data_IF_921241794532
#
_entry.id   IF_921241794532
#
_cell.length_a   1.000
_cell.length_b   1.000
_cell.length_c   1.000
_cell.angle_alpha   90.00
_cell.angle_beta   90.00
_cell.angle_gamma   90.00
#
_symmetry.space_group_name_H-M   'P 1'
#
loop_
_entity.id
_entity.type
_entity.pdbx_description
1 polymer ?
#
# COMPACT_ATOMS: atom_id res chain seq x y z
N UNK A 1 -19.72 -9.28 3.46
CA UNK A 1 -19.05 -10.02 4.56
C UNK A 1 -17.63 -11.02 4.38
N UNK A 2 -17.94 -12.10 2.87
CA UNK A 2 -17.87 -13.25 2.61
C UNK A 2 -16.06 -12.79 2.16
N UNK A 3 -15.77 -11.64 1.48
CA UNK A 3 -14.84 -11.66 0.35
C UNK A 3 -13.59 -10.71 1.35
N UNK A 4 -13.79 -10.10 2.50
CA UNK A 4 -12.71 -9.82 3.44
C UNK A 4 -12.63 -10.26 4.54
N UNK A 5 -13.28 -11.72 4.75
CA UNK A 5 -12.96 -12.76 5.58
C UNK A 5 -12.02 -13.64 4.95
N UNK A 6 -12.08 -14.08 3.30
CA UNK A 6 -11.49 -14.81 2.54
C UNK A 6 -9.70 -13.63 2.20
N UNK A 7 -9.92 -12.48 1.78
CA UNK A 7 -9.12 -11.73 1.97
C UNK A 7 -7.66 -11.70 3.39
N UNK A 8 -8.15 -11.80 4.16
CA UNK A 8 -7.81 -11.65 5.54
C UNK A 8 -7.20 -13.12 6.04
N UNK A 9 -8.07 -14.33 5.47
CA UNK A 9 -7.49 -15.47 5.65
C UNK A 9 -6.28 -15.86 4.83
N UNK A 10 -6.40 -15.46 3.69
CA UNK A 10 -5.17 -15.54 2.70
C UNK A 10 -3.45 -14.79 3.52
N UNK A 11 -4.12 -13.52 3.90
CA UNK A 11 -3.07 -12.75 4.62
C UNK A 11 -2.53 -13.46 6.06
N UNK A 12 -3.49 -14.38 6.30
CA UNK A 12 -2.31 -15.45 7.56
C UNK A 12 -2.24 -16.57 7.18
N UNK A 13 -2.44 -17.20 6.15
CA UNK A 13 -2.02 -17.98 5.92
C UNK A 13 -0.55 -17.52 5.11
N UNK A 14 -0.05 -16.39 4.69
CA UNK A 14 0.73 -15.73 3.76
C UNK A 14 1.99 -15.19 5.13
N UNK A 15 1.40 -14.94 6.28
CA UNK A 15 2.21 -15.10 7.23
C UNK A 15 3.01 -15.94 8.03
N UNK A 16 1.83 -17.18 7.75
CA UNK A 16 2.17 -18.44 8.64
C UNK A 16 3.33 -19.05 7.67
N UNK A 17 3.43 -18.97 6.41
CA UNK A 17 4.43 -19.10 5.49
C UNK A 17 5.76 -18.81 5.48
N UNK A 18 6.33 -17.80 6.31
CA UNK A 18 7.26 -17.09 6.54
C UNK A 18 7.64 -15.52 6.29
N UNK A 19 8.67 -15.19 5.49
CA UNK A 19 8.95 -13.91 5.14
C UNK A 19 8.42 -13.39 4.03
N UNK A 20 6.97 -12.81 3.90
CA UNK A 20 6.29 -11.71 2.73
C UNK A 20 7.18 -11.24 2.23
N UNK A 21 6.82 -11.32 0.73
CA UNK A 21 7.32 -10.51 -0.49
C UNK A 21 6.70 -9.37 -0.96
N UNK A 22 7.30 -8.62 -1.49
CA UNK A 22 6.40 -7.24 -2.01
C UNK A 22 5.07 -7.16 -2.64
N UNK A 23 5.27 -8.75 -3.63
CA UNK A 23 4.02 -9.07 -4.21
C UNK A 23 3.01 -9.47 -3.39
N UNK A 24 3.14 -10.35 -2.39
CA UNK A 24 2.38 -10.09 -1.29
C UNK A 24 1.41 -9.40 -0.39
N UNK A 25 2.29 -7.91 -0.07
CA UNK A 25 1.88 -7.36 0.40
C UNK A 25 1.05 -6.72 -1.13
N UNK A 26 1.38 -6.10 -1.64
CA UNK A 26 0.50 -5.71 -3.07
C UNK A 26 -0.80 -6.38 -3.21
N UNK A 27 -1.20 -7.21 -3.51
CA UNK A 27 -1.80 -7.90 -3.63
C UNK A 27 -3.29 -7.89 -2.82
N UNK A 28 -3.07 -7.93 -1.11
CA UNK A 28 -3.59 -8.03 -0.07
C UNK A 28 -4.25 -6.57 0.43
N UNK A 29 -2.80 -5.70 -0.10
CA UNK A 29 -3.60 -4.41 -0.20
C UNK A 29 -4.53 -3.84 -1.30
N UNK A 30 -4.07 -4.12 -2.14
CA UNK A 30 -4.87 -3.83 -3.33
C UNK A 30 -6.27 -4.55 -2.98
N UNK A 31 -6.21 -5.90 -2.50
CA UNK A 31 -7.92 -6.73 -2.44
C UNK A 31 -8.48 -5.43 -1.58
N UNK A 32 -7.92 -5.43 -0.55
CA UNK A 32 -8.39 -4.73 0.60
C UNK A 32 -9.33 -3.04 0.00
N UNK A 33 -8.25 -2.44 -0.80
CA UNK A 33 -8.66 -1.39 -1.13
C UNK A 33 -10.12 -1.14 -2.28
N UNK A 34 -9.88 -2.33 -3.49
CA UNK A 34 -11.28 -2.50 -3.83
C UNK A 34 -12.57 -2.83 -2.94
N UNK A 35 -11.98 -3.26 -1.43
CA UNK A 35 -13.39 -3.56 -0.68
C UNK A 35 -13.46 -2.34 0.18
N UNK A 36 -12.94 -1.33 -0.17
CA UNK A 36 -12.99 0.22 0.63
C UNK A 36 -12.57 0.20 1.79
N UNK A 37 -11.65 -1.05 1.96
CA UNK A 37 -11.26 -1.28 3.76
C UNK A 37 -10.02 -0.51 3.47
N UNK A 38 -9.72 0.96 3.56
CA UNK A 38 -8.70 2.02 3.62
C UNK A 38 -7.79 1.40 4.83
N UNK A 39 -8.57 1.17 6.06
CA UNK A 39 -7.98 1.36 7.60
C UNK A 39 -7.33 0.08 7.31
N UNK A 40 -8.08 -1.39 7.46
CA UNK A 40 -6.73 -2.48 7.29
C UNK A 40 -5.67 -2.55 6.15
N UNK A 41 -5.87 -1.41 4.81
CA UNK A 41 -4.98 -1.58 3.74
C UNK A 41 -3.93 -1.13 4.55
N UNK A 42 -3.91 0.20 5.06
CA UNK A 42 -2.84 1.16 5.84
C UNK A 42 -2.35 0.16 7.00
N UNK A 43 -2.83 -0.29 7.88
CA UNK A 43 -2.18 -1.85 8.35
C UNK A 43 -1.22 -1.93 8.12
N UNK A 44 -1.28 -3.11 6.91
CA UNK A 44 -0.42 -3.86 6.33
C UNK A 44 0.02 -3.01 5.44
N UNK A 45 0.45 -2.10 5.24
CA UNK A 45 1.36 -0.85 4.48
C UNK A 45 2.52 -0.57 5.32
N UNK A 46 2.05 -0.21 6.75
CA UNK A 46 2.28 0.32 7.47
C UNK A 46 3.31 -0.89 8.20
N UNK A 47 3.14 -1.98 8.08
CA UNK A 47 3.73 -3.63 8.37
C UNK A 47 4.63 -3.39 7.27
N UNK A 48 4.65 -3.63 6.20
CA UNK A 48 5.63 -3.86 5.13
C UNK A 48 6.18 -2.35 5.21
N UNK A 49 5.62 -1.49 5.13
CA UNK A 49 7.27 -0.44 5.57
C UNK A 49 7.77 -0.39 6.23
N UNK A 50 7.83 -1.01 7.71
CA UNK A 50 8.17 -1.35 8.74
C UNK A 50 9.51 -2.50 8.33
N UNK A 51 9.21 -3.47 7.42
CA UNK A 51 9.84 -4.66 6.71
C UNK A 51 11.25 -3.92 6.39
N UNK A 52 12.34 -4.30 6.51
CA UNK A 52 13.88 -4.14 5.86
C UNK A 52 13.62 -4.95 4.32
N UNK A 53 12.72 -4.89 3.53
CA UNK A 53 12.15 -5.28 2.20
C UNK A 53 12.79 -4.25 1.39
N UNK A 54 13.61 -4.54 0.08
CA UNK A 54 13.96 -3.20 -1.08
C UNK A 54 12.65 -2.84 -1.34
N UNK A 55 12.72 -1.13 -1.12
CA UNK A 55 11.27 -0.46 -1.40
C UNK A 55 10.71 -0.71 -3.01
N UNK A 56 9.71 -0.85 -2.76
CA UNK A 56 8.94 -1.03 -4.49
C UNK A 56 8.05 0.23 -4.44
N UNK A 57 8.04 1.30 -5.01
CA UNK A 57 7.12 2.11 -5.10
C UNK A 57 5.42 1.94 -5.78
N UNK A 58 5.69 0.35 -6.09
CA UNK A 58 4.44 0.50 -7.11
C UNK A 58 3.69 0.30 -5.70
N UNK A 59 3.82 -0.18 -4.69
CA UNK A 59 2.84 -0.58 -3.45
C UNK A 59 2.33 0.97 -2.77
N UNK A 60 3.37 2.02 -2.14
CA UNK A 60 2.64 3.03 -2.19
C UNK A 60 1.53 4.11 -2.89
N UNK A 61 2.00 3.75 -4.49
CA UNK A 61 1.43 4.22 -5.63
C UNK A 61 0.08 3.51 -5.96
N UNK A 62 -0.77 2.50 -5.07
CA UNK A 62 -1.52 1.83 -5.17
C UNK A 62 -2.69 2.44 -4.25
N UNK A 63 -1.58 2.67 -2.62
CA UNK A 63 -2.61 3.88 -2.06
C UNK A 63 -3.16 5.46 -2.51
N UNK A 64 -2.07 5.75 -2.84
CA UNK A 64 -2.04 6.79 -3.60
C UNK A 64 -3.35 7.31 -5.13
N UNK A 65 -3.19 6.55 -5.64
CA UNK A 65 -4.46 6.06 -6.57
C UNK A 65 -5.88 5.62 -5.93
N UNK A 66 -5.87 4.83 -4.82
CA UNK A 66 -7.25 4.48 -4.36
C UNK A 66 -7.68 5.50 -3.97
N UNK A 67 -6.70 6.35 -3.06
CA UNK A 67 -7.14 7.57 -2.46
C UNK A 67 -7.63 8.65 -3.18
N UNK A 68 -6.95 8.91 -4.24
CA UNK A 68 -7.00 10.16 -5.65
C UNK A 68 -8.46 10.10 -6.24
N UNK A 69 -8.99 8.19 -5.96
CA UNK A 69 -10.47 8.15 -6.69
C UNK A 69 -11.39 7.71 -5.79
N UNK A 70 -11.21 7.93 -4.68
CA UNK A 70 -11.57 8.16 -3.48
C UNK A 70 -12.28 9.77 -2.91
N UNK A 71 -11.81 10.64 -3.38
CA UNK A 71 -11.80 12.08 -3.16
C UNK A 71 -10.86 11.96 -1.85
N UNK A 72 -10.16 11.58 -1.08
CA UNK A 72 -9.06 11.43 -0.23
C UNK A 72 -7.88 12.19 -0.43
N UNK A 73 -7.91 13.26 -0.94
CA UNK A 73 -7.04 14.01 -1.38
C UNK A 73 -5.82 14.20 -0.32
N UNK A 74 -5.98 14.10 1.14
CA UNK A 74 -5.08 15.01 1.97
C UNK A 74 -4.55 13.44 1.84
N UNK A 75 -4.98 12.34 2.15
CA UNK A 75 -4.26 11.22 2.12
C UNK A 75 -3.11 10.95 0.93
N UNK A 76 -3.67 11.37 -0.15
CA UNK A 76 -3.01 10.84 -1.38
C UNK A 76 -1.80 12.18 -0.99
N UNK A 77 -1.56 13.28 -0.84
CA UNK A 77 -0.17 14.09 -0.52
C UNK A 77 0.10 13.55 0.29
N UNK A 78 0.01 13.17 1.46
CA UNK A 78 0.44 12.81 3.39
C UNK A 78 1.60 11.47 2.88
N UNK A 79 0.47 10.60 1.72
CA UNK A 79 1.53 9.35 0.86
C UNK A 79 2.50 9.65 0.36
N UNK A 80 2.50 10.85 -1.02
CA UNK A 80 3.68 11.30 -1.88
C UNK A 80 4.54 11.64 -0.96
N UNK A 81 4.73 12.64 0.32
CA UNK A 81 5.30 13.16 1.00
C UNK A 81 6.38 12.34 1.20
N UNK A 82 5.71 11.14 2.02
CA UNK A 82 6.29 9.77 3.29
C UNK A 82 7.16 8.97 1.62
N UNK A 83 6.60 8.91 0.77
CA UNK A 83 7.41 8.15 -0.07
C UNK A 83 8.74 8.77 -0.98
N UNK A 84 8.63 10.44 -0.96
CA UNK A 84 9.43 11.52 -1.40
C UNK A 84 10.94 11.39 -0.59
N UNK A 85 10.41 11.22 0.58
CA UNK A 85 10.98 11.20 2.05
C UNK A 85 12.15 9.99 1.63
N UNK A 86 11.73 8.68 1.35
CA UNK A 86 11.98 7.36 1.70
C UNK A 86 12.75 7.05 0.04
N UNK A 87 12.27 7.55 -0.84
CA UNK A 87 12.89 7.47 -2.01
C UNK A 87 13.79 8.06 -1.84
N UNK A 88 14.35 9.26 -0.78
CA UNK A 88 15.36 10.40 -1.76
C UNK A 88 14.15 11.42 -2.69
N UNK A 89 14.42 12.85 -2.75
CA UNK A 89 14.04 13.58 -3.39
C UNK A 89 14.49 13.21 -4.44
N UNK A 90 13.69 12.85 -5.56
CA UNK A 90 13.76 12.75 -6.95
C UNK A 90 13.49 13.90 -7.70
N UNK A 91 14.56 14.58 -8.46
CA UNK A 91 14.76 15.92 -8.81
C UNK A 91 13.84 16.10 -9.87
N UNK A 92 12.41 16.98 -8.93
CA UNK A 92 11.44 17.56 -9.30
C UNK A 92 10.95 17.22 -10.55
N UNK A 93 11.00 16.09 -11.14
CA UNK A 93 10.56 15.06 -12.41
C UNK A 93 9.04 14.21 -12.61
N UNK A 94 8.82 13.98 -11.63
CA UNK A 94 8.36 12.97 -11.29
C UNK A 94 6.50 12.92 -11.04
N UNK A 95 6.74 13.99 -10.48
CA UNK A 95 5.14 14.81 -9.29
C UNK A 95 4.31 15.25 -10.56
N UNK A 96 4.26 15.31 -11.55
CA UNK A 96 3.55 15.68 -12.26
C UNK A 96 2.62 14.91 -13.41
N UNK A 97 2.42 13.77 -13.57
CA UNK A 97 1.51 12.80 -14.25
C UNK A 97 0.55 11.84 -13.60
N UNK A 98 0.42 12.34 -12.38
CA UNK A 98 -0.73 11.46 -11.86
C UNK A 98 -2.16 12.36 -11.41
#
# INVERSE_FOLDING_TARGET
>A
MGEKSRVLGVWELLKKNGKVLNKGYMNVISSLLKLEDFETAEKIFDEWESRNLSYDVRIPNILIRAYSTSALLEKAETMVDRVIKKVGEPHAHWVRLA
#
